data_IF_483414852377
#
_entry.id   IF_483414852377
#
_cell.length_a   1.000
_cell.length_b   1.000
_cell.length_c   1.000
_cell.angle_alpha   90.00
_cell.angle_beta   90.00
_cell.angle_gamma   90.00
#
_symmetry.space_group_name_H-M   'P 1'
#
loop_
_entity.id
_entity.type
_entity.pdbx_description
1 polymer ?
#
# COMPACT_ATOMS: atom_id res chain seq x y z
N UNK A 1 28.58 -0.02 0.17
CA UNK A 1 28.57 -0.67 1.62
C UNK A 1 29.26 -1.91 1.65
N UNK A 2 31.45 -1.52 1.63
CA UNK A 2 32.20 -2.44 1.68
C UNK A 2 32.04 -3.35 3.25
N UNK A 3 32.72 -4.59 3.57
CA UNK A 3 32.62 -5.29 4.52
C UNK A 3 32.89 -4.14 5.97
N UNK A 4 34.04 -3.57 5.18
CA UNK A 4 35.03 -2.10 6.32
C UNK A 4 34.04 -1.62 6.68
N UNK A 5 32.89 -0.79 6.28
CA UNK A 5 32.03 -0.26 6.72
C UNK A 5 30.81 -0.07 7.34
N UNK A 6 30.75 -1.89 7.41
CA UNK A 6 29.80 -2.25 8.06
C UNK A 6 30.51 -2.96 9.89
N UNK A 7 31.73 -3.02 9.49
CA UNK A 7 32.63 -3.31 10.65
C UNK A 7 32.47 -1.92 11.62
N UNK A 8 32.84 -0.74 11.00
CA UNK A 8 32.73 0.36 11.35
C UNK A 8 31.71 0.90 12.44
N UNK A 9 30.46 0.76 11.61
CA UNK A 9 28.81 0.79 12.04
C UNK A 9 28.78 0.14 13.25
N UNK A 10 29.49 -1.04 13.16
CA UNK A 10 29.26 -2.24 14.75
C UNK A 10 29.73 -2.41 15.63
N UNK A 11 30.99 -1.40 15.30
CA UNK A 11 32.15 -1.47 16.14
C UNK A 11 32.17 -2.68 16.74
N UNK A 12 32.40 -2.64 18.71
CA UNK A 12 32.75 -3.56 19.26
C UNK A 12 31.53 -4.90 19.32
N UNK A 13 30.48 -4.54 19.18
CA UNK A 13 28.71 -4.97 18.72
C UNK A 13 29.41 -6.08 17.21
N UNK A 14 30.09 -5.98 16.35
CA UNK A 14 30.37 -6.90 15.17
C UNK A 14 30.32 -8.06 15.28
N UNK A 15 31.16 -8.82 16.37
CA UNK A 15 31.22 -10.50 16.62
C UNK A 15 31.10 -11.09 15.53
N UNK A 16 32.26 -10.07 14.88
CA UNK A 16 32.53 -11.14 13.15
C UNK A 16 31.31 -11.68 12.71
N UNK A 17 30.38 -10.79 12.52
CA UNK A 17 29.10 -10.72 11.43
C UNK A 17 29.81 -11.28 10.11
N UNK A 18 29.83 -10.08 9.79
CA UNK A 18 30.78 -10.14 8.16
C UNK A 18 31.00 -11.47 7.76
N UNK A 19 32.83 -12.06 8.53
CA UNK A 19 33.21 -13.70 8.28
C UNK A 19 32.97 -14.40 8.23
N UNK A 20 31.38 -14.29 9.53
CA UNK A 20 30.85 -16.04 10.07
C UNK A 20 30.19 -16.45 9.04
N UNK A 21 30.93 -18.24 8.90
CA UNK A 21 30.41 -19.08 8.17
C UNK A 21 29.16 -19.99 8.92
N UNK A 22 28.22 -20.01 8.44
CA UNK A 22 27.16 -21.07 9.30
C UNK A 22 28.08 -21.91 9.71
N UNK A 23 27.87 -22.89 10.63
CA UNK A 23 28.72 -24.22 11.26
C UNK A 23 27.32 -25.08 11.31
N UNK A 24 25.99 -25.20 10.92
CA UNK A 24 25.04 -25.77 10.66
C UNK A 24 24.64 -25.86 9.67
N UNK A 25 24.28 -24.61 8.53
CA UNK A 25 23.70 -24.42 7.48
C UNK A 25 24.42 -24.81 6.52
N UNK A 26 24.69 -25.05 5.40
CA UNK A 26 25.71 -24.83 4.15
C UNK A 26 25.30 -23.56 3.42
N UNK A 27 25.67 -23.14 3.05
CA UNK A 27 25.32 -21.67 2.17
C UNK A 27 24.90 -22.41 0.61
N UNK A 28 25.57 -23.54 -0.13
CA UNK A 28 24.46 -23.93 -0.99
C UNK A 28 23.44 -24.65 -0.70
N UNK A 29 22.82 -24.80 0.13
CA UNK A 29 21.95 -25.04 0.21
C UNK A 29 20.51 -23.65 0.28
N UNK A 30 21.66 -22.73 0.81
CA UNK A 30 20.30 -21.47 0.65
C UNK A 30 20.45 -21.33 -0.79
N UNK A 31 19.03 -20.96 -1.00
CA UNK A 31 18.68 -20.03 -2.04
C UNK A 31 17.88 -18.51 -2.27
N UNK A 32 18.67 -18.09 -3.12
CA UNK A 32 18.45 -16.84 -3.05
C UNK A 32 17.27 -15.73 -3.76
N UNK A 33 16.56 -15.34 -3.88
CA UNK A 33 15.56 -14.60 -5.15
C UNK A 33 16.08 -13.98 -6.05
N UNK A 34 16.00 -14.58 -6.84
CA UNK A 34 16.81 -13.77 -8.44
C UNK A 34 15.07 -14.09 -9.65
N UNK A 35 15.30 -13.41 -10.76
CA UNK A 35 14.07 -13.18 -11.69
C UNK A 35 13.72 -13.93 -11.81
N UNK A 36 15.13 -15.47 -12.67
CA UNK A 36 14.58 -16.98 -12.85
C UNK A 36 14.23 -17.74 -11.61
N UNK A 37 13.73 -17.27 -10.59
CA UNK A 37 13.54 -17.83 -9.10
C UNK A 37 12.86 -19.57 -9.30
N UNK A 38 11.72 -19.26 -10.18
CA UNK A 38 11.20 -20.28 -10.72
C UNK A 38 12.42 -21.41 -11.52
N UNK A 39 12.92 -21.38 -12.38
CA UNK A 39 13.99 -22.03 -13.20
C UNK A 39 14.83 -22.27 -12.14
N UNK A 40 15.47 -21.47 -11.12
CA UNK A 40 16.75 -21.87 -11.37
C UNK A 40 16.58 -22.31 -9.37
N UNK A 41 15.36 -22.43 -8.66
CA UNK A 41 14.71 -22.62 -7.15
C UNK A 41 14.17 -23.72 -7.32
N UNK A 42 13.20 -23.90 -8.05
CA UNK A 42 11.75 -24.43 -7.95
C UNK A 42 11.99 -25.74 -9.30
N UNK A 43 12.26 -25.31 -10.12
CA UNK A 43 12.31 -25.97 -11.58
C UNK A 43 13.45 -27.34 -10.82
N UNK A 44 14.32 -26.80 -10.21
CA UNK A 44 15.28 -28.31 -9.59
C UNK A 44 14.66 -28.52 -8.15
N UNK A 45 13.49 -28.31 -8.20
CA UNK A 45 13.02 -28.87 -6.79
C UNK A 45 11.87 -30.33 -6.68
N UNK A 46 11.88 -31.08 -5.81
CA UNK A 46 10.90 -31.96 -6.02
C UNK A 46 9.61 -32.04 -6.56
N UNK A 47 9.32 -30.63 -6.88
CA UNK A 47 7.81 -30.17 -6.80
C UNK A 47 6.89 -30.99 -8.35
N UNK A 48 5.97 -31.39 -8.11
CA UNK A 48 5.44 -31.56 -9.37
C UNK A 48 5.52 -30.42 -10.66
N UNK A 49 5.32 -31.39 -12.22
CA UNK A 49 5.28 -30.58 -13.23
C UNK A 49 3.51 -29.50 -13.15
N UNK A 50 2.75 -29.66 -12.44
CA UNK A 50 1.61 -29.08 -11.71
C UNK A 50 1.78 -28.04 -11.35
N UNK A 51 2.70 -27.84 -10.34
CA UNK A 51 3.31 -27.17 -9.22
C UNK A 51 4.12 -25.68 -9.92
N UNK A 52 4.88 -26.31 -10.41
CA UNK A 52 6.05 -25.80 -11.27
C UNK A 52 5.05 -25.10 -12.31
N UNK A 53 4.48 -25.33 -13.49
CA UNK A 53 3.44 -24.81 -14.05
C UNK A 53 2.23 -23.76 -13.40
N UNK A 54 2.18 -23.92 -12.26
CA UNK A 54 1.26 -22.79 -11.71
C UNK A 54 2.40 -21.65 -11.58
N UNK A 55 3.21 -22.28 -10.60
CA UNK A 55 4.18 -20.69 -10.32
C UNK A 55 4.41 -20.05 -11.58
N UNK A 56 5.48 -20.70 -12.57
CA UNK A 56 5.45 -20.05 -13.57
C UNK A 56 4.44 -19.21 -14.34
N UNK A 57 3.28 -20.21 -14.50
CA UNK A 57 2.13 -19.19 -14.84
C UNK A 57 1.84 -17.80 -14.00
N UNK A 58 1.72 -18.15 -12.82
CA UNK A 58 1.51 -16.54 -11.48
C UNK A 58 2.10 -15.44 -12.21
N UNK A 59 3.57 -16.06 -11.96
CA UNK A 59 4.88 -15.24 -12.26
C UNK A 59 5.14 -14.26 -13.97
N UNK A 60 4.76 -15.36 -15.09
CA UNK A 60 5.19 -14.80 -16.22
C UNK A 60 3.93 -14.79 -17.35
N UNK A 61 2.74 -15.23 -17.06
CA UNK A 61 1.61 -15.73 -17.57
C UNK A 61 0.19 -15.10 -17.28
N UNK A 62 -0.66 -15.24 -18.39
CA UNK A 62 -2.01 -14.32 -18.03
C UNK A 62 -2.26 -12.33 -17.49
N UNK A 63 -3.03 -12.76 -16.62
CA UNK A 63 -3.10 -11.17 -16.61
C UNK A 63 -2.42 -10.97 -15.03
N UNK A 64 -2.00 -11.29 -14.67
CA UNK A 64 -0.84 -11.54 -13.24
C UNK A 64 0.61 -11.33 -13.63
N UNK A 65 0.97 -11.51 -15.56
CA UNK A 65 1.61 -11.13 -16.17
C UNK A 65 2.80 -9.96 -16.11
N UNK A 66 3.89 -9.51 -15.07
CA UNK A 66 4.35 -8.50 -14.90
C UNK A 66 3.61 -7.22 -14.39
N UNK A 67 2.70 -8.05 -13.44
CA UNK A 67 1.94 -7.43 -12.89
C UNK A 67 1.83 -7.12 -11.37
N UNK A 68 2.81 -7.60 -10.75
CA UNK A 68 3.25 -8.11 -9.25
C UNK A 68 4.19 -6.95 -8.83
N UNK A 69 3.07 -6.83 -7.79
CA UNK A 69 3.98 -5.32 -6.56
C UNK A 69 4.59 -5.67 -5.63
N UNK A 70 5.29 -5.77 -5.04
CA UNK A 70 5.53 -6.46 -3.80
C UNK A 70 5.85 -5.95 -2.07
N UNK A 71 5.03 -5.86 -1.06
CA UNK A 71 5.42 -4.98 0.13
C UNK A 71 6.75 -4.85 0.72
N UNK A 72 7.33 -3.88 0.77
CA UNK A 72 8.39 -3.78 1.49
C UNK A 72 8.66 -3.43 2.79
N UNK A 73 7.82 -3.18 3.50
CA UNK A 73 7.17 -3.17 5.08
C UNK A 73 6.19 -3.72 5.85
N UNK A 74 6.32 -3.85 6.80
CA UNK A 74 5.24 -4.46 7.39
C UNK A 74 4.93 -3.78 8.94
N UNK A 75 3.76 -4.05 9.58
CA UNK A 75 3.42 -3.85 11.37
C UNK A 75 3.58 -5.01 11.82
N UNK A 76 4.40 -4.76 12.96
CA UNK A 76 5.09 -6.21 13.59
C UNK A 76 3.70 -7.01 14.68
N UNK A 77 2.58 -6.53 14.66
CA UNK A 77 1.59 -6.83 15.55
C UNK A 77 1.82 -7.82 16.51
N UNK A 78 2.98 -8.06 17.25
CA UNK A 78 3.22 -8.85 18.27
C UNK A 78 3.85 -8.28 19.30
N UNK A 79 3.68 -6.53 19.66
CA UNK A 79 3.73 -5.60 20.78
C UNK A 79 2.90 -5.41 21.46
N UNK A 80 2.70 -5.28 22.96
CA UNK A 80 1.96 -4.52 23.43
C UNK A 80 2.35 -3.23 24.55
N UNK A 81 1.90 -2.21 24.51
CA UNK A 81 -0.07 -1.65 23.44
C UNK A 81 0.83 -1.80 22.31
N UNK A 82 -0.10 -2.31 21.41
CA UNK A 82 -0.26 -2.10 20.08
C UNK A 82 0.57 -1.12 19.53
N UNK A 83 1.92 -1.13 18.79
CA UNK A 83 2.54 0.23 18.11
C UNK A 83 1.57 0.30 16.38
N UNK A 84 1.76 1.62 16.31
CA UNK A 84 1.48 1.54 14.95
C UNK A 84 2.62 1.99 13.96
N UNK A 85 3.73 1.45 13.83
CA UNK A 85 4.67 1.50 13.23
C UNK A 85 5.41 0.56 12.14
N UNK A 86 5.27 0.91 11.20
CA UNK A 86 5.83 0.53 9.46
C UNK A 86 7.21 -0.11 9.63
N UNK A 87 7.61 -0.80 9.91
CA UNK A 87 8.83 -1.58 9.42
C UNK A 87 9.16 -2.55 8.65
N UNK A 88 10.72 -1.70 7.96
CA UNK A 88 10.92 -2.28 6.50
C UNK A 88 11.32 -4.04 6.53
N UNK A 89 10.54 -4.72 5.97
CA UNK A 89 10.63 -6.30 6.04
C UNK A 89 11.40 -7.14 4.92
N UNK A 90 11.30 -6.30 3.84
CA UNK A 90 11.87 -6.42 2.70
C UNK A 90 12.64 -5.17 1.85
N UNK A 91 12.87 -5.47 1.19
CA UNK A 91 14.05 -3.83 -0.20
C UNK A 91 13.53 -3.92 -1.16
N UNK A 92 13.32 -3.04 -1.15
CA UNK A 92 13.28 -2.75 -3.46
C UNK A 92 13.48 -3.13 -4.43
N UNK A 93 15.09 -3.68 -3.68
CA UNK A 93 15.73 -4.66 -4.49
C UNK A 93 15.94 -6.13 -4.16
N UNK A 94 15.44 -6.51 -3.47
CA UNK A 94 14.42 -7.86 -3.37
C UNK A 94 13.62 -8.45 -3.95
N UNK A 95 12.80 -7.48 -3.95
CA UNK A 95 11.56 -7.50 -4.78
C UNK A 95 11.59 -7.14 -6.53
N UNK A 96 12.66 -6.06 -6.80
CA UNK A 96 13.35 -5.95 -7.97
C UNK A 96 13.78 -7.38 -8.76
N UNK A 97 14.60 -8.12 -7.71
CA UNK A 97 15.10 -9.36 -7.79
C UNK A 97 13.99 -10.49 -8.32
N UNK A 98 13.12 -10.44 -7.65
CA UNK A 98 11.54 -11.04 -7.73
C UNK A 98 10.77 -10.61 -9.07
N UNK A 99 11.28 -9.73 -9.78
CA UNK A 99 10.66 -9.51 -11.13
C UNK A 99 9.58 -8.86 -10.87
N UNK A 100 9.18 -8.34 -9.67
CA UNK A 100 8.23 -7.22 -9.22
C UNK A 100 7.95 -5.71 -9.97
N UNK A 101 6.89 -5.51 -10.57
CA UNK A 101 7.17 -4.37 -12.05
C UNK A 101 6.68 -3.02 -10.75
N UNK A 102 6.47 -3.55 -9.52
CA UNK A 102 6.08 -2.32 -8.41
C UNK A 102 6.39 -2.53 -6.91
N UNK A 103 6.60 -1.71 -6.22
CA UNK A 103 6.80 -2.11 -4.70
C UNK A 103 5.59 -1.38 -4.12
N UNK A 104 5.03 -1.49 -2.67
CA UNK A 104 4.06 -0.98 -2.42
C UNK A 104 5.10 -0.58 -0.96
N UNK A 105 4.21 0.49 -0.49
CA UNK A 105 4.45 0.62 1.19
C UNK A 105 3.46 1.05 2.08
N UNK A 106 3.43 0.94 3.02
CA UNK A 106 2.52 1.99 4.25
C UNK A 106 3.13 2.67 4.80
N UNK A 107 2.50 4.10 5.15
CA UNK A 107 2.69 4.94 6.55
C UNK A 107 1.52 5.35 7.01
N UNK A 108 1.88 4.97 8.53
CA UNK A 108 0.71 5.40 9.74
C UNK A 108 1.48 6.99 10.12
N UNK A 109 0.64 7.74 9.00
CA UNK A 109 0.96 9.19 9.41
C UNK A 109 0.59 9.55 10.49
N UNK A 110 1.34 10.39 11.40
CA UNK A 110 0.67 11.69 12.58
C UNK A 110 0.79 9.96 13.83
N UNK A 111 1.24 8.82 13.24
CA UNK A 111 1.98 7.82 14.82
C UNK A 111 3.55 8.27 14.97
N UNK A 112 3.88 7.77 15.94
CA UNK A 112 4.98 8.05 16.88
C UNK A 112 6.42 8.52 16.47
N UNK A 113 6.29 7.00 15.01
CA UNK A 113 7.54 6.78 14.46
C UNK A 113 7.26 7.13 12.39
N UNK A 114 6.12 8.06 12.61
CA UNK A 114 6.31 8.37 11.12
C UNK A 114 7.29 8.90 10.16
N UNK A 115 7.68 9.78 11.06
CA UNK A 115 8.43 10.41 10.07
C UNK A 115 9.91 9.87 10.17
N UNK A 116 10.18 8.86 10.58
CA UNK A 116 11.02 7.38 10.12
C UNK A 116 10.67 6.91 9.10
N UNK A 117 9.24 6.62 9.20
CA UNK A 117 8.40 5.61 8.33
C UNK A 117 8.65 6.15 7.07
N UNK A 118 8.37 7.95 6.63
CA UNK A 118 7.91 8.82 6.02
C UNK A 118 9.38 8.77 5.07
N UNK A 119 10.72 9.02 5.96
CA UNK A 119 11.98 8.91 5.32
C UNK A 119 12.66 7.47 4.51
N UNK A 120 12.20 6.72 5.36
CA UNK A 120 12.21 5.37 5.02
C UNK A 120 11.88 5.17 3.38
N UNK A 121 10.83 5.02 3.43
CA UNK A 121 10.14 5.14 2.50
C UNK A 121 10.20 5.98 0.56
N UNK A 122 10.44 7.38 1.81
CA UNK A 122 10.73 8.22 0.31
C UNK A 122 12.05 7.63 -0.04
N UNK A 123 13.06 7.34 0.42
CA UNK A 123 14.55 6.55 -0.07
C UNK A 123 14.12 5.14 -0.84
N UNK A 124 13.23 4.74 -0.28
CA UNK A 124 13.04 3.26 -0.81
C UNK A 124 12.39 3.27 -2.53
N UNK A 125 11.48 4.57 -2.26
CA UNK A 125 10.70 4.97 -3.69
C UNK A 125 11.91 5.27 -4.84
N UNK A 126 12.33 6.39 -4.41
CA UNK A 126 13.49 6.95 -5.31
C UNK A 126 14.30 5.83 -5.67
N UNK A 127 14.62 4.76 -4.85
CA UNK A 127 15.45 3.53 -5.43
C UNK A 127 15.05 2.67 -6.09
N UNK A 128 13.77 2.36 -5.96
CA UNK A 128 12.81 1.85 -6.77
C UNK A 128 12.61 1.90 -8.58
N UNK A 129 12.31 3.86 -8.37
CA UNK A 129 12.34 4.38 -9.73
C UNK A 129 13.49 4.26 -9.83
N UNK A 130 14.89 4.23 -9.94
CA UNK A 130 16.31 4.00 -10.35
C UNK A 130 15.80 2.60 -10.99
N UNK A 131 15.44 1.86 -10.37
CA UNK A 131 15.26 0.78 -11.64
C UNK A 131 14.40 0.33 -11.93
N UNK A 132 13.21 1.30 -12.50
CA UNK A 132 12.06 1.22 -13.43
C UNK A 132 10.92 0.96 -12.90
N UNK A 133 10.97 0.52 -11.24
CA UNK A 133 9.38 0.03 -10.26
C UNK A 133 8.56 0.65 -10.32
N UNK A 134 7.43 0.75 -10.14
CA UNK A 134 6.15 1.75 -9.64
C UNK A 134 6.52 1.88 -8.00
N UNK A 135 5.77 2.58 -7.59
CA UNK A 135 5.53 3.16 -5.89
C UNK A 135 4.30 3.36 -5.36
N UNK A 136 3.59 2.12 -5.05
CA UNK A 136 2.03 2.27 -4.47
C UNK A 136 2.29 2.75 -3.01
N UNK A 137 1.88 3.63 -2.45
CA UNK A 137 1.84 4.14 -1.05
C UNK A 137 0.42 4.01 -0.13
N UNK A 138 0.03 3.35 0.27
CA UNK A 138 -0.84 3.10 1.52
C UNK A 138 -0.76 4.42 2.88
N UNK A 139 -1.80 5.42 2.20
CA UNK A 139 -1.68 6.25 3.49
C UNK A 139 -2.37 6.49 4.42
N UNK A 140 -2.25 6.10 5.25
CA UNK A 140 -3.45 5.74 7.20
C UNK A 140 -2.95 7.04 7.87
N UNK A 141 -3.70 7.52 8.51
CA UNK A 141 -3.68 8.17 9.75
C UNK A 141 -3.65 7.35 10.79
N UNK A 142 -3.16 7.29 12.10
CA UNK A 142 -2.77 6.70 12.80
C UNK A 142 -2.90 7.21 14.26
N UNK A 143 -3.72 8.00 14.78
CA UNK A 143 -3.40 9.38 15.95
C UNK A 143 -4.77 8.88 16.97
N UNK A 144 -4.63 8.63 18.34
CA UNK A 144 -6.14 8.50 19.09
C UNK A 144 -6.37 10.11 19.25
N UNK A 145 -5.64 10.99 19.49
CA UNK A 145 -5.46 12.52 19.74
C UNK A 145 -6.86 13.23 18.52
N UNK A 146 -6.70 12.21 17.46
CA UNK A 146 -7.88 13.06 16.08
C UNK A 146 -9.22 12.43 16.69
N UNK A 147 -9.62 11.72 17.54
CA UNK A 147 -10.42 11.48 18.03
C UNK A 147 -11.18 12.45 18.92
N UNK A 148 -12.43 13.54 18.51
CA UNK A 148 -12.81 14.49 19.55
C UNK A 148 -14.33 14.33 19.40
N UNK A 149 -14.70 14.52 20.78
CA UNK A 149 -16.80 14.59 21.03
C UNK A 149 -16.94 13.10 20.58
N UNK A 150 -16.58 11.84 20.04
CA UNK A 150 -17.04 10.92 20.03
C UNK A 150 -16.88 10.63 18.72
N UNK A 151 -16.53 11.65 17.53
CA UNK A 151 -16.04 11.79 16.07
C UNK A 151 -14.92 11.65 16.23
N UNK A 152 -14.46 10.20 15.34
CA UNK A 152 -13.01 9.75 14.60
C UNK A 152 -12.93 10.91 13.69
N UNK A 153 -11.67 11.77 13.35
CA UNK A 153 -11.22 12.56 12.40
C UNK A 153 -10.36 12.06 11.72
N UNK A 154 -9.29 10.55 12.00
CA UNK A 154 -8.83 10.02 10.94
C UNK A 154 -9.66 9.50 9.88
N UNK A 155 -10.65 9.97 9.55
CA UNK A 155 -11.47 9.14 8.37
C UNK A 155 -11.68 10.85 7.33
N UNK A 156 -11.23 11.60 7.81
CA UNK A 156 -11.53 13.19 7.49
C UNK A 156 -11.14 13.71 6.40
N UNK A 157 -12.16 14.05 5.21
CA UNK A 157 -11.48 14.39 3.71
C UNK A 157 -10.33 14.99 3.77
N UNK A 158 -10.13 16.39 4.80
CA UNK A 158 -8.73 17.44 5.13
C UNK A 158 -7.53 16.16 5.22
N UNK A 159 -7.89 15.70 6.22
CA UNK A 159 -6.51 14.99 6.95
C UNK A 159 -6.63 14.12 5.93
N UNK A 160 -6.73 13.15 5.75
CA UNK A 160 -6.88 11.93 4.53
C UNK A 160 -6.03 12.47 3.27
N UNK A 161 -6.96 14.35 2.75
CA UNK A 161 -6.06 14.55 1.44
C UNK A 161 -4.84 15.16 1.37
N UNK A 162 -4.22 15.67 3.00
CA UNK A 162 -2.94 16.27 3.03
C UNK A 162 -1.89 14.89 3.22
N UNK A 163 -2.64 13.37 3.56
CA UNK A 163 -1.51 12.33 3.71
C UNK A 163 -1.59 12.02 2.40
N UNK A 164 -2.55 11.91 1.67
CA UNK A 164 -2.48 11.67 -0.03
C UNK A 164 -1.35 13.16 -0.54
N UNK A 165 -1.15 14.01 0.00
CA UNK A 165 -0.55 15.15 -0.74
C UNK A 165 1.13 14.77 -0.43
N UNK A 166 1.13 14.23 1.11
CA UNK A 166 2.78 13.84 1.51
C UNK A 166 3.02 12.64 0.45
N UNK A 167 1.94 11.64 0.32
CA UNK A 167 2.42 10.71 0.06
C UNK A 167 3.12 10.62 -1.69
N UNK A 168 2.39 11.55 -2.35
CA UNK A 168 2.84 11.58 -3.91
C UNK A 168 3.84 12.89 -4.11
N UNK A 169 4.29 13.12 -2.88
CA UNK A 169 5.56 14.41 -2.65
C UNK A 169 6.74 13.38 -2.28
N UNK A 170 6.61 12.30 -1.72
CA UNK A 170 7.62 11.11 -2.04
C UNK A 170 7.46 10.10 -2.74
N UNK A 171 7.03 10.42 -4.15
CA UNK A 171 7.08 9.97 -5.20
C UNK A 171 6.49 8.77 -5.67
N UNK A 172 5.01 8.58 -4.32
CA UNK A 172 4.21 7.40 -5.01
C UNK A 172 3.50 7.64 -6.35
N UNK A 173 3.76 7.04 -7.34
CA UNK A 173 2.79 7.01 -8.57
C UNK A 173 1.56 6.07 -8.36
N UNK A 174 0.78 5.59 -7.22
CA UNK A 174 -0.28 4.84 -7.09
C UNK A 174 -0.57 5.91 -5.80
N UNK A 175 -1.35 6.27 -4.62
CA UNK A 175 -1.97 6.17 -3.89
C UNK A 175 -3.21 5.50 -3.21
N UNK A 176 -2.92 4.72 -2.39
CA UNK A 176 -3.93 3.69 -1.48
C UNK A 176 -4.38 4.34 -0.18
N UNK A 177 -5.99 4.90 -0.64
CA UNK A 177 -6.15 5.73 0.61
C UNK A 177 -7.61 4.65 1.37
N UNK A 178 -8.39 5.14 2.10
CA UNK A 178 -9.43 5.03 2.80
C UNK A 178 -10.88 6.09 2.12
N UNK A 179 -11.77 5.53 1.83
CA UNK A 179 -13.22 6.35 1.60
C UNK A 179 -13.50 7.53 2.54
N UNK A 180 -12.92 9.03 2.64
CA UNK A 180 -13.31 9.99 3.62
C UNK A 180 -14.96 9.72 4.15
N UNK A 181 -15.43 10.01 5.53
CA UNK A 181 -16.97 9.81 5.85
C UNK A 181 -17.02 11.32 6.68
N UNK A 182 -16.76 12.13 6.74
CA UNK A 182 -16.50 13.47 7.59
C UNK A 182 -15.25 14.55 6.75
N UNK A 183 -15.09 15.37 7.42
CA UNK A 183 -14.63 16.67 6.93
C UNK A 183 -14.01 17.65 7.97
N UNK A 184 -13.04 18.26 7.88
CA UNK A 184 -12.82 19.19 8.90
C UNK A 184 -12.12 19.10 10.06
N UNK A 185 -11.07 18.11 9.65
CA UNK A 185 -10.59 17.55 11.08
C UNK A 185 -9.31 18.26 11.32
N UNK A 186 -8.86 19.08 10.33
CA UNK A 186 -7.96 20.01 10.64
C UNK A 186 -7.98 20.85 12.06
N UNK A 187 -9.10 21.57 11.60
CA UNK A 187 -10.42 22.61 12.12
C UNK A 187 -10.36 21.93 13.68
N UNK A 188 -11.17 21.24 13.50
CA UNK A 188 -11.82 20.16 14.72
C UNK A 188 -10.75 19.81 15.63
N UNK A 189 -9.45 19.11 15.59
CA UNK A 189 -8.45 18.47 15.91
C UNK A 189 -7.61 20.11 16.46
N UNK A 190 -7.96 21.58 15.99
CA UNK A 190 -6.93 22.06 15.84
C UNK A 190 -5.47 22.03 15.25
N UNK A 191 -5.16 21.37 14.49
CA UNK A 191 -3.44 21.31 14.01
C UNK A 191 -3.64 21.34 12.43
N UNK A 192 -2.02 21.69 12.34
CA UNK A 192 -2.10 21.98 11.28
C UNK A 192 -2.83 23.47 10.20
N UNK A 193 -2.40 23.70 8.94
CA UNK A 193 -3.29 24.92 8.39
C UNK A 193 -4.38 24.54 7.91
N UNK A 194 -5.69 25.38 7.95
CA UNK A 194 -6.72 25.18 7.23
C UNK A 194 -7.10 27.09 6.60
N UNK A 195 -7.92 27.03 5.31
CA UNK A 195 -8.06 27.95 4.99
C UNK A 195 -9.81 27.61 5.12
N UNK A 196 -10.88 28.73 5.29
CA UNK A 196 -12.21 28.51 5.45
C UNK A 196 -12.96 27.93 4.24
N UNK A 197 -11.97 28.43 3.10
CA UNK A 197 -12.43 27.92 1.48
C UNK A 197 -12.17 26.38 1.14
N UNK A 198 -11.41 25.96 1.64
CA UNK A 198 -11.30 24.73 2.11
C UNK A 198 -12.30 23.66 1.99
N UNK A 199 -13.50 23.93 2.91
CA UNK A 199 -14.84 23.99 3.55
C UNK A 199 -15.88 24.18 2.60
N UNK A 200 -15.77 25.53 2.12
CA UNK A 200 -17.19 25.84 1.25
C UNK A 200 -16.87 26.13 0.13
N UNK A 201 -15.84 25.71 -0.46
CA UNK A 201 -15.20 25.92 -2.06
C UNK A 201 -15.22 24.61 -2.55
N UNK A 202 -14.30 23.96 -1.92
CA UNK A 202 -13.62 22.77 -2.33
C UNK A 202 -14.00 21.64 -1.92
N UNK A 203 -15.16 21.05 -0.93
CA UNK A 203 -15.93 20.02 -0.69
C UNK A 203 -17.50 20.46 -0.32
N UNK A 204 -18.46 19.82 -0.11
CA UNK A 204 -19.57 19.81 0.21
C UNK A 204 -19.71 18.36 0.99
N UNK A 205 -20.62 17.98 1.86
CA UNK A 205 -20.79 16.98 2.72
C UNK A 205 -20.99 15.42 1.67
N UNK A 206 -21.34 15.80 0.34
CA UNK A 206 -21.61 14.93 -0.37
C UNK A 206 -20.44 13.74 -0.69
N UNK A 207 -20.44 12.54 -0.55
CA UNK A 207 -19.46 11.69 -0.48
C UNK A 207 -18.52 11.68 -1.45
N UNK A 208 -19.17 12.25 -2.94
CA UNK A 208 -18.35 12.53 -4.31
C UNK A 208 -17.01 13.41 -4.15
N UNK A 209 -17.96 14.78 -3.33
CA UNK A 209 -16.93 15.75 -2.89
C UNK A 209 -16.04 15.85 -2.57
N UNK A 210 -16.25 14.89 -0.96
CA UNK A 210 -15.21 14.40 -0.13
C UNK A 210 -13.94 13.62 -0.69
N UNK A 211 -14.60 12.48 -1.73
CA UNK A 211 -13.68 11.86 -2.09
C UNK A 211 -13.02 12.83 -3.72
N UNK A 212 -13.13 13.59 -4.40
CA UNK A 212 -12.57 14.81 -5.26
C UNK A 212 -11.51 15.24 -4.47
N UNK A 213 -11.96 15.30 -2.71
CA UNK A 213 -11.19 16.28 -2.09
C UNK A 213 -9.57 15.34 -1.71
N UNK A 214 -10.17 14.25 -1.97
CA UNK A 214 -8.83 13.60 -1.74
C UNK A 214 -7.64 13.40 -3.57
N UNK A 215 -8.60 13.39 -4.29
CA UNK A 215 -7.85 13.31 -5.87
C UNK A 215 -7.38 14.19 -6.21
N UNK A 216 -7.78 16.17 -5.55
CA UNK A 216 -7.37 17.10 -5.72
C UNK A 216 -5.88 17.23 -4.95
N UNK A 217 -5.57 16.56 -4.29
CA UNK A 217 -4.40 16.43 -3.06
C UNK A 217 -3.41 14.84 -4.10
N UNK A 218 -3.93 14.30 -4.95
CA UNK A 218 -2.94 13.48 -5.71
C UNK A 218 -3.08 14.47 -7.08
N UNK A 219 -2.34 15.62 -7.11
CA UNK A 219 -2.39 16.33 -7.83
C UNK A 219 -3.28 16.96 -9.38
N UNK A 220 -4.18 17.11 -8.61
CA UNK A 220 -5.43 16.89 -9.41
C UNK A 220 -5.64 15.48 -10.29
N UNK A 221 -5.60 14.07 -9.83
CA UNK A 221 -5.74 12.70 -9.99
C UNK A 221 -4.21 12.65 -11.01
N UNK A 222 -3.65 13.54 -11.62
CA UNK A 222 -2.50 13.27 -12.13
C UNK A 222 -1.34 11.97 -11.34
N UNK A 223 -1.66 11.61 -9.46
CA UNK A 223 -1.05 10.43 -9.23
C UNK A 223 -2.11 9.77 -9.45
N UNK A 224 -2.58 8.91 -9.43
CA UNK A 224 -3.52 7.51 -9.35
C UNK A 224 -4.09 7.20 -7.68
N UNK A 225 -5.50 7.61 -7.67
CA UNK A 225 -6.11 7.31 -6.49
C UNK A 225 -6.87 6.12 -6.56
N UNK A 226 -6.35 5.25 -5.23
CA UNK A 226 -7.64 4.02 -5.53
C UNK A 226 -7.67 3.92 -3.78
N UNK A 227 -9.14 3.65 -3.61
CA UNK A 227 -9.94 4.01 -2.35
C UNK A 227 -9.81 2.01 -2.45
N UNK A 228 -10.13 1.46 -0.80
CA UNK A 228 -10.17 0.71 -0.39
C UNK A 228 -11.60 0.05 0.10
N UNK A 229 -12.48 -0.76 0.02
CA UNK A 229 -13.78 -1.45 0.50
C UNK A 229 -14.08 -1.14 1.87
N UNK A 230 -12.94 -1.30 2.64
CA UNK A 230 -13.05 -1.37 4.35
C UNK A 230 -12.80 -2.71 4.79
N UNK A 231 -13.42 -3.26 6.18
CA UNK A 231 -13.36 -3.97 6.68
C UNK A 231 -14.40 -5.01 5.85
N UNK A 232 -14.44 -6.19 6.24
CA UNK A 232 -15.18 -7.42 5.99
C UNK A 232 -16.66 -7.17 6.93
N UNK A 233 -18.14 -7.12 6.46
CA UNK A 233 -18.51 -7.09 8.19
C UNK A 233 -20.04 -7.82 7.58
N UNK A 234 -19.43 -8.61 6.38
CA UNK A 234 -20.11 -10.19 5.94
C UNK A 234 -20.70 -9.48 4.46
N UNK A 235 -22.46 -9.74 4.99
CA UNK A 235 -23.43 -9.56 4.17
C UNK A 235 -23.73 -8.06 2.88
N UNK A 236 -23.22 -6.68 3.69
CA UNK A 236 -23.23 -5.41 3.63
C UNK A 236 -21.89 -5.18 2.23
N UNK A 237 -21.08 -6.00 2.41
CA UNK A 237 -19.71 -6.04 1.98
C UNK A 237 -19.23 -5.68 0.19
N UNK A 238 -20.62 -6.18 -0.68
CA UNK A 238 -21.09 -5.98 -1.64
C UNK A 238 -21.39 -4.79 -1.82
N UNK A 239 -22.27 -4.38 -1.61
CA UNK A 239 -23.14 -3.17 -1.80
C UNK A 239 -22.19 -1.80 -1.25
N UNK A 240 -21.45 -1.72 -0.39
CA UNK A 240 -20.97 -1.01 0.08
C UNK A 240 -19.08 -1.04 -0.60
N UNK A 241 -18.71 -1.81 -1.29
CA UNK A 241 -17.31 -1.41 -2.31
C UNK A 241 -17.83 -1.08 -3.40
N UNK A 242 -19.22 -1.83 -3.78
CA UNK A 242 -20.29 -1.24 -5.21
C UNK A 242 -19.97 0.49 -5.01
N UNK A 243 -20.44 0.80 -3.80
CA UNK A 243 -20.88 2.55 -3.50
C UNK A 243 -19.44 3.16 -3.39
N UNK A 244 -18.33 1.91 -2.90
CA UNK A 244 -17.10 3.07 -2.78
C UNK A 244 -16.37 2.95 -4.19
N UNK A 245 -16.68 2.23 -5.02
CA UNK A 245 -15.84 2.00 -6.29
C UNK A 245 -17.08 3.14 -7.27
N UNK A 246 -17.84 3.44 -6.97
CA UNK A 246 -18.79 4.35 -7.64
C UNK A 246 -18.21 5.84 -7.69
N UNK A 247 -18.75 6.09 -5.86
CA UNK A 247 -18.00 7.32 -5.09
C UNK A 247 -16.43 7.53 -6.52
N UNK A 248 -15.46 6.55 -5.81
CA UNK A 248 -14.04 6.78 -6.35
C UNK A 248 -13.86 7.35 -7.76
N UNK A 249 -14.87 6.55 -8.93
CA UNK A 249 -14.96 6.64 -9.97
C UNK A 249 -15.39 8.33 -10.16
N UNK A 250 -16.27 8.27 -10.19
CA UNK A 250 -17.47 9.37 -10.20
C UNK A 250 -16.16 10.65 -9.92
N UNK A 251 -15.46 10.33 -8.68
CA UNK A 251 -14.44 11.09 -8.19
C UNK A 251 -13.52 11.87 -9.05
N UNK A 252 -12.92 10.97 -9.88
CA UNK A 252 -11.72 11.07 -10.47
C UNK A 252 -10.41 9.75 -10.62
N UNK A 253 -10.94 8.95 -9.22
CA UNK A 253 -9.96 8.16 -8.94
C UNK A 253 -10.24 6.76 -9.82
N UNK A 254 -8.81 5.72 -9.84
CA UNK A 254 -8.62 4.82 -10.66
C UNK A 254 -8.85 3.84 -10.36
N UNK A 255 -9.17 3.43 -9.45
CA UNK A 255 -9.53 1.76 -8.74
C UNK A 255 -9.89 1.23 -7.53
N UNK A 256 -10.41 0.07 -7.05
CA UNK A 256 -10.49 -0.25 -6.11
C UNK A 256 -9.70 -1.21 -5.85
N UNK A 257 -9.20 -1.08 -4.15
CA UNK A 257 -8.74 -2.91 -3.85
C UNK A 257 -9.17 -3.44 -2.31
N UNK A 258 -8.77 -4.37 -3.00
CA UNK A 258 -9.98 -5.65 -1.90
C UNK A 258 -8.88 -6.35 -1.81
N UNK A 259 -9.14 -7.01 -0.47
CA UNK A 259 -8.41 -8.03 0.39
C UNK A 259 -9.38 -8.73 1.12
N UNK A 260 -9.36 -9.15 2.34
CA UNK A 260 -10.71 -9.84 3.35
C UNK A 260 -11.78 -10.07 2.44
N UNK A 261 -12.36 -9.08 1.87
CA UNK A 261 -13.89 -8.57 1.18
C UNK A 261 -14.08 -9.67 0.36
N UNK A 262 -12.73 -9.63 -0.39
CA UNK A 262 -13.13 -10.93 -1.94
C UNK A 262 -12.66 -12.21 -1.69
N UNK A 263 -11.63 -12.26 -0.59
CA UNK A 263 -11.21 -13.48 0.07
C UNK A 263 -11.38 -14.32 0.67
N UNK A 264 -11.89 -13.72 1.87
CA UNK A 264 -12.49 -14.25 2.41
C UNK A 264 -13.70 -15.01 2.38
N UNK A 265 -14.72 -15.49 0.87
CA UNK A 265 -15.37 -15.89 0.50
C UNK A 265 -15.25 -17.18 -0.31
N UNK A 266 -16.09 -17.71 -0.31
CA UNK A 266 -16.62 -18.99 -1.44
C UNK A 266 -15.26 -18.63 -2.83
N UNK A 267 -14.77 -19.28 -3.65
CA UNK A 267 -13.83 -18.63 -4.27
C UNK A 267 -14.90 -18.49 -5.81
N UNK A 268 -16.30 -19.11 -6.25
CA UNK A 268 -17.09 -18.33 -7.42
C UNK A 268 -17.51 -17.35 -6.79
N UNK A 269 -18.02 -16.99 -5.07
CA UNK A 269 -18.81 -15.51 -5.06
C UNK A 269 -17.47 -14.41 -5.09
N UNK A 270 -16.21 -14.92 -4.67
CA UNK A 270 -14.88 -13.73 -4.49
C UNK A 270 -14.95 -13.43 -5.96
N UNK A 271 -14.66 -14.65 -6.94
CA UNK A 271 -14.52 -14.18 -8.25
C UNK A 271 -15.73 -12.95 -9.17
N UNK A 272 -17.39 -13.44 -8.90
CA UNK A 272 -18.51 -12.61 -8.80
C UNK A 272 -18.27 -11.44 -8.46
N UNK A 273 -18.35 -11.21 -6.79
CA UNK A 273 -17.47 -10.12 -5.90
C UNK A 273 -16.56 -9.44 -7.08
N UNK A 274 -15.07 -9.44 -7.35
CA UNK A 274 -14.11 -9.09 -8.09
C UNK A 274 -14.83 -8.78 -9.63
N UNK A 275 -15.01 -9.21 -10.05
CA UNK A 275 -15.88 -8.86 -11.56
C UNK A 275 -17.24 -7.43 -11.61
N UNK A 276 -18.10 -8.36 -10.58
CA UNK A 276 -18.82 -6.64 -10.20
C UNK A 276 -18.27 -5.40 -9.84
N UNK A 277 -17.70 -5.60 -9.26
CA UNK A 277 -16.22 -4.47 -8.84
C UNK A 277 -15.48 -3.62 -10.18
N UNK A 278 -15.14 -4.84 -11.27
CA UNK A 278 -14.78 -4.53 -12.21
C UNK A 278 -15.26 -3.46 -13.39
N UNK A 279 -16.86 -4.55 -13.52
CA UNK A 279 -17.91 -3.70 -14.41
C UNK A 279 -18.09 -2.25 -13.79
N UNK A 280 -18.00 -1.82 -12.68
CA UNK A 280 -18.28 -0.41 -12.07
C UNK A 280 -17.48 0.57 -13.24
N UNK A 281 -15.84 0.07 -12.61
CA UNK A 281 -14.96 0.67 -13.37
C UNK A 281 -15.05 0.79 -15.36
N UNK A 282 -15.93 0.06 -15.79
CA UNK A 282 -15.84 -0.36 -17.31
C UNK A 282 -16.83 0.54 -18.13
N UNK A 283 -17.84 0.37 -16.95
CA UNK A 283 -19.50 1.22 -17.31
C UNK A 283 -19.21 2.44 -17.51
N UNK A 284 -19.38 2.85 -18.86
CA UNK A 284 -19.19 3.77 -19.41
C UNK A 284 -20.13 4.95 -19.07
N UNK A 285 -20.92 4.53 -18.64
CA UNK A 285 -22.42 5.34 -18.22
C UNK A 285 -22.15 6.13 -16.97
N UNK A 286 -21.35 5.46 -15.78
CA UNK A 286 -20.25 5.98 -14.77
C UNK A 286 -19.18 6.70 -15.32
N UNK A 287 -19.10 7.92 -15.56
CA UNK A 287 -18.65 8.91 -15.80
C UNK A 287 -18.00 9.90 -14.84
N UNK A 288 -17.10 10.75 -14.51
CA UNK A 288 -16.83 11.96 -13.72
C UNK A 288 -17.77 12.80 -13.36
N UNK A 289 -17.89 13.18 -12.19
CA UNK A 289 -19.34 14.23 -11.44
C UNK A 289 -19.02 15.87 -11.78
#
# INVERSE_FOLDING_TARGET
>A
MKCHDVEQLLGQKAENLPGYKSKTLSKDLLHIPSPDFVDKVFALSNRNLKVLRSLSTLYAHGRLTKTCYLSINHNELLTYPTKYDQIMFGSFKEAWNLGAVAVRATIYFGSENSSRQIVQVAEAFERAHQLGMDCILWCYTRNNRFKKEDVNYEVAADIRGQENHLGVSIQADIIKQKMPENNGGITAINFSKSDPRMYSELASDHPIDLCCYQVINCYMGRTGLINSGGESKGETDLIESVKTAVINKRAGGVGLILGRKAFQRPFEEGVKFLRTIQDVYLAKEIDLA
#
